data_IF_111900737572
#
_entry.id   IF_111900737572
#
_cell.length_a   1.000
_cell.length_b   1.000
_cell.length_c   1.000
_cell.angle_alpha   90.00
_cell.angle_beta   90.00
_cell.angle_gamma   90.00
#
_symmetry.space_group_name_H-M   'P 1'
#
loop_
_entity.id
_entity.type
_entity.pdbx_description
1 polymer ?
#
# COMPACT_ATOMS: atom_id res chain seq x y z
N UNK A 1 -21.75 13.64 -0.82
CA UNK A 1 -20.91 12.92 -1.51
C UNK A 1 -19.16 13.38 -0.80
N UNK A 2 -18.96 12.07 -0.72
CA UNK A 2 -17.46 11.73 0.06
C UNK A 2 -16.54 12.37 -1.41
N UNK A 3 -15.47 13.21 -0.86
CA UNK A 3 -14.32 14.17 -1.75
C UNK A 3 -12.82 13.00 -1.85
N UNK A 4 -13.27 11.57 -2.17
CA UNK A 4 -12.23 10.37 -1.70
C UNK A 4 -11.28 11.22 -2.67
N UNK A 5 -9.91 11.36 -1.39
CA UNK A 5 -8.53 11.92 -1.63
C UNK A 5 -7.93 11.09 -0.95
N UNK A 6 -6.74 10.47 -2.02
CA UNK A 6 -5.53 9.72 -1.50
C UNK A 6 -4.89 11.24 -0.27
N UNK A 7 -4.15 9.95 0.15
CA UNK A 7 -3.51 11.15 1.03
C UNK A 7 -2.01 11.70 -0.24
N UNK A 8 -1.57 12.95 0.62
CA UNK A 8 -0.51 13.95 -0.44
C UNK A 8 0.65 12.88 -0.62
N UNK A 9 1.27 11.94 0.57
CA UNK A 9 2.19 11.34 0.39
C UNK A 9 2.04 9.40 0.90
N UNK A 10 2.44 8.71 0.62
CA UNK A 10 2.52 7.40 0.67
C UNK A 10 3.81 6.63 1.39
N UNK A 11 3.94 6.14 2.40
CA UNK A 11 5.23 5.84 3.07
C UNK A 11 5.49 4.00 2.78
N UNK A 12 6.48 3.36 2.25
CA UNK A 12 5.89 1.88 2.46
C UNK A 12 7.42 1.72 3.23
N UNK A 13 7.82 1.20 4.22
CA UNK A 13 8.97 1.41 5.08
C UNK A 13 9.37 -0.57 4.82
N UNK A 14 10.69 -0.98 4.87
CA UNK A 14 11.29 -2.46 4.80
C UNK A 14 12.19 -2.19 4.13
N UNK A 15 13.34 -3.67 3.47
CA UNK A 15 14.65 -3.44 3.34
C UNK A 15 14.80 -2.61 1.81
N UNK A 16 16.24 -1.76 2.02
CA UNK A 16 16.12 -1.20 0.67
C UNK A 16 16.46 -1.59 -0.46
N UNK A 17 16.99 -2.65 -0.57
CA UNK A 17 16.79 -3.63 -1.76
C UNK A 17 15.85 -3.62 -2.68
N UNK A 18 14.62 -4.58 -1.40
CA UNK A 18 13.41 -4.26 -2.17
C UNK A 18 12.53 -3.47 -2.68
N UNK A 19 12.69 -2.20 -1.75
CA UNK A 19 11.96 -0.97 -1.83
C UNK A 19 12.82 0.28 -3.14
N UNK A 20 13.85 -0.32 -3.36
CA UNK A 20 14.97 0.12 -4.54
C UNK A 20 14.19 -0.79 -5.77
N UNK A 21 13.99 -2.06 -5.93
CA UNK A 21 12.91 -2.63 -6.77
C UNK A 21 12.13 -1.91 -7.21
N UNK A 22 11.17 -1.54 -6.37
CA UNK A 22 9.22 -1.44 -6.37
C UNK A 22 10.34 0.33 -6.59
N UNK A 23 10.76 1.38 -6.30
CA UNK A 23 11.37 2.44 -7.46
C UNK A 23 11.20 2.21 -8.45
N UNK A 24 12.26 1.13 -8.98
CA UNK A 24 13.46 1.25 -10.36
C UNK A 24 12.08 0.82 -11.34
N UNK A 25 11.42 -0.22 -11.16
CA UNK A 25 10.57 -1.30 -11.66
C UNK A 25 9.00 -1.17 -10.74
N UNK A 26 8.57 -0.69 -10.02
CA UNK A 26 7.10 -0.91 -9.59
C UNK A 26 6.60 -1.73 -9.72
N UNK A 27 7.60 -2.59 -8.61
CA UNK A 27 7.41 -4.17 -8.56
C UNK A 27 7.03 -4.42 -7.03
N UNK A 28 5.50 -5.01 -7.28
CA UNK A 28 4.42 -5.35 -5.52
C UNK A 28 4.65 -6.10 -5.55
N UNK A 29 4.25 -6.84 -4.36
CA UNK A 29 3.49 -8.26 -4.23
C UNK A 29 2.07 -7.78 -3.42
N UNK A 30 1.26 -8.48 -4.07
CA UNK A 30 0.19 -8.38 -3.08
C UNK A 30 -0.07 -9.66 -2.50
N UNK A 31 -0.86 -9.51 -1.16
CA UNK A 31 -0.85 -10.32 -0.32
C UNK A 31 -2.11 -10.85 0.04
N UNK A 32 -2.43 -12.32 0.00
CA UNK A 32 -3.77 -12.64 0.58
C UNK A 32 -3.94 -12.09 1.93
N UNK A 33 -5.28 -11.99 2.12
CA UNK A 33 -5.58 -11.17 3.56
C UNK A 33 -7.32 -11.43 3.73
N UNK A 34 -7.42 -12.64 4.60
CA UNK A 34 -9.05 -12.99 4.35
C UNK A 34 -9.43 -13.20 2.58
N UNK A 35 -10.49 -12.30 2.12
CA UNK A 35 -11.37 -13.09 0.75
C UNK A 35 -10.20 -11.80 -0.05
N UNK A 36 -9.07 -10.83 0.52
CA UNK A 36 -8.83 -9.52 -0.68
C UNK A 36 -7.39 -9.99 -0.97
N UNK A 37 -6.98 -9.49 -2.29
CA UNK A 37 -5.35 -9.44 -2.09
C UNK A 37 -5.36 -7.50 -1.28
N UNK A 38 -3.92 -7.62 -0.91
CA UNK A 38 -3.66 -6.69 -0.08
C UNK A 38 -2.47 -6.04 -0.60
N UNK A 39 -2.10 -4.44 -0.46
CA UNK A 39 -0.81 -3.83 -0.45
C UNK A 39 -1.37 -2.33 0.22
N UNK A 40 -0.40 -2.33 1.63
CA UNK A 40 -0.32 -1.41 2.09
C UNK A 40 0.79 -0.62 2.53
N UNK A 41 0.14 0.83 2.72
CA UNK A 41 0.81 2.04 3.28
C UNK A 41 0.77 2.62 4.48
N UNK A 42 1.96 3.58 4.82
CA UNK A 42 1.48 4.23 5.68
C UNK A 42 1.24 5.67 5.51
N UNK A 43 0.57 6.63 6.22
CA UNK A 43 0.07 7.61 5.60
C UNK A 43 1.29 8.95 6.49
N UNK A 44 2.25 8.16 7.31
CA UNK A 44 3.07 8.95 8.24
C UNK A 44 4.14 8.48 7.60
N UNK A 45 5.60 9.36 8.05
CA UNK A 45 6.79 9.71 7.94
C UNK A 45 6.98 10.03 9.52
N UNK A 46 7.79 8.70 9.73
CA UNK A 46 8.07 9.08 11.13
C UNK A 46 9.37 7.62 11.80
N UNK A 47 9.96 8.73 12.38
CA UNK A 47 11.22 7.49 12.52
C UNK A 47 11.00 6.45 13.78
N UNK A 48 10.23 6.61 14.27
CA UNK A 48 9.25 5.77 14.92
C UNK A 48 8.86 3.97 14.31
N UNK A 49 8.29 4.55 12.77
CA UNK A 49 7.81 3.42 12.28
C UNK A 49 8.84 2.30 11.55
N UNK A 50 10.16 2.98 11.55
CA UNK A 50 11.47 2.14 10.89
C UNK A 50 11.37 1.43 11.91
N UNK A 51 11.41 1.64 13.72
CA UNK A 51 11.70 0.67 14.25
C UNK A 51 10.63 -0.39 14.45
N UNK A 52 9.13 0.05 14.52
CA UNK A 52 8.39 -0.38 14.34
C UNK A 52 8.28 -1.91 13.39
N UNK A 53 8.71 -1.32 12.08
CA UNK A 53 8.34 -2.12 11.19
C UNK A 53 9.77 -2.92 11.06
N UNK A 54 10.72 -2.76 11.74
CA UNK A 54 12.49 -3.12 11.71
C UNK A 54 12.99 -3.44 10.68
N UNK A 55 12.10 -1.75 9.49
CA UNK A 55 12.96 -1.28 8.45
C UNK A 55 14.34 -0.45 8.24
N UNK A 56 15.05 -0.38 7.36
CA UNK A 56 16.01 0.50 7.55
C UNK A 56 15.98 1.44 6.25
N UNK A 57 14.81 1.93 5.40
CA UNK A 57 14.56 2.78 4.50
C UNK A 57 12.99 2.42 3.94
N UNK A 58 12.80 3.38 3.67
CA UNK A 58 11.27 4.00 3.15
C UNK A 58 11.31 4.59 1.88
N UNK A 59 10.14 3.32 1.11
CA UNK A 59 9.47 4.24 -0.60
C UNK A 59 8.37 5.41 0.01
N UNK A 60 8.73 6.60 -0.32
CA UNK A 60 8.28 7.49 -0.19
C UNK A 60 7.57 8.12 -1.33
N UNK A 61 6.04 7.90 -1.57
CA UNK A 61 5.41 8.28 -2.86
C UNK A 61 4.85 9.51 -2.93
N UNK A 62 4.77 10.36 -3.85
CA UNK A 62 4.21 11.93 -3.85
C UNK A 62 3.48 12.24 -4.41
N UNK A 63 3.16 11.37 -5.87
CA UNK A 63 1.78 11.33 -6.22
C UNK A 63 1.47 10.35 -6.12
N UNK A 64 0.38 10.37 -5.65
CA UNK A 64 -0.25 9.16 -4.69
C UNK A 64 -1.48 8.65 -5.73
N UNK A 65 -2.31 10.12 -6.31
CA UNK A 65 -3.33 9.60 -7.33
C UNK A 65 -2.72 9.24 -8.70
N UNK A 66 -1.33 9.38 -9.34
CA UNK A 66 -0.94 8.18 -10.08
C UNK A 66 -0.40 6.92 -10.06
N UNK A 67 0.14 6.91 -8.90
CA UNK A 67 0.45 5.74 -8.12
C UNK A 67 -0.72 4.63 -8.22
N UNK A 68 -2.15 5.65 -7.58
CA UNK A 68 -3.30 4.66 -7.62
C UNK A 68 -3.85 4.29 -8.87
N UNK A 69 -3.39 4.68 -9.61
CA UNK A 69 -4.33 4.59 -10.99
C UNK A 69 -3.39 3.67 -12.07
N UNK A 70 -2.25 3.67 -11.35
CA UNK A 70 -1.32 2.73 -12.47
C UNK A 70 -1.33 0.98 -11.50
N UNK A 71 -1.77 1.29 -10.48
CA UNK A 71 -1.54 -0.06 -9.81
C UNK A 71 -2.87 -0.65 -9.80
N UNK A 72 -4.50 0.09 -9.94
CA UNK A 72 -5.27 -0.33 -10.09
C UNK A 72 -5.42 -0.86 -11.26
N UNK A 73 -4.66 -0.69 -12.20
CA UNK A 73 -5.42 -0.50 -13.76
C UNK A 73 -4.21 -1.93 -13.96
N UNK A 74 -3.37 -2.26 -13.63
CA UNK A 74 -2.41 -3.38 -13.84
C UNK A 74 -3.06 -4.62 -12.96
N UNK A 75 -3.55 -4.12 -11.86
CA UNK A 75 -4.36 -5.22 -11.28
C UNK A 75 -5.46 -5.63 -12.31
N UNK A 76 -6.31 -4.49 -12.32
CA UNK A 76 -7.47 -5.19 -13.58
C UNK A 76 -6.70 -5.85 -14.67
N UNK A 77 -5.58 -5.78 -15.21
CA UNK A 77 -5.08 -6.25 -16.16
C UNK A 77 -4.34 -7.90 -16.59
N UNK A 78 -3.87 -7.85 -15.22
CA UNK A 78 -3.69 -9.39 -15.03
C UNK A 78 -4.98 -10.17 -14.47
N UNK A 79 -5.56 -9.39 -13.21
CA UNK A 79 -7.01 -10.39 -12.72
C UNK A 79 -8.03 -9.44 -13.12
N UNK A 80 -8.41 -9.58 -14.37
CA UNK A 80 -9.66 -8.99 -15.10
C UNK A 80 -10.71 -8.83 -13.98
N UNK A 81 -11.14 -10.30 -13.52
CA UNK A 81 -12.42 -10.60 -12.63
C UNK A 81 -12.29 -10.19 -11.05
N UNK A 82 -11.18 -8.84 -11.02
CA UNK A 82 -11.22 -8.59 -9.58
C UNK A 82 -11.76 -7.06 -9.16
N UNK A 83 -12.27 -6.46 -8.16
CA UNK A 83 -12.52 -5.37 -8.39
C UNK A 83 -11.92 -4.92 -6.89
N UNK A 84 -10.95 -3.31 -7.26
CA UNK A 84 -10.38 -3.04 -6.27
C UNK A 84 -10.68 -1.33 -5.43
N UNK A 85 -10.53 -1.26 -4.24
CA UNK A 85 -10.51 -0.14 -3.77
C UNK A 85 -8.97 0.14 -2.98
N UNK A 86 -9.42 1.66 -2.71
CA UNK A 86 -8.25 1.72 -1.46
C UNK A 86 -8.31 2.99 -0.36
N UNK A 87 -8.14 2.77 0.42
CA UNK A 87 -8.56 3.93 1.70
C UNK A 87 -7.85 3.58 2.91
N UNK A 88 -8.50 4.66 4.17
CA UNK A 88 -7.73 4.56 4.60
C UNK A 88 -7.81 3.14 5.91
N UNK A 89 -7.53 2.70 6.54
CA UNK A 89 -7.58 1.82 7.55
C UNK A 89 -8.29 2.32 8.70
N UNK A 90 -9.24 2.06 9.11
CA UNK A 90 -9.70 2.49 10.79
C UNK A 90 -10.14 1.38 11.30
N UNK A 91 -9.46 2.15 12.84
CA UNK A 91 -8.56 1.08 13.93
C UNK A 91 -9.85 1.53 15.33
N UNK A 92 -10.05 0.03 15.56
CA UNK A 92 -10.91 0.21 16.70
C UNK A 92 -12.31 -0.06 16.44
N UNK A 93 -12.46 0.36 15.47
CA UNK A 93 -13.80 0.44 14.82
C UNK A 93 -14.95 -0.26 13.47
N UNK A 94 -15.41 -0.01 13.27
CA UNK A 94 -16.04 -0.76 11.80
C UNK A 94 -15.97 0.26 10.67
N UNK A 95 -14.74 0.13 9.73
CA UNK A 95 -14.75 0.70 9.08
C UNK A 95 -15.75 0.85 7.76
N UNK A 96 -16.02 2.18 7.09
CA UNK A 96 -17.26 2.17 6.12
C UNK A 96 -16.65 0.93 4.90
N UNK A 97 -15.65 1.12 4.25
CA UNK A 97 -14.77 0.14 3.77
C UNK A 97 -14.78 -0.94 3.70
N UNK A 98 -15.43 -1.43 4.74
CA UNK A 98 -15.51 -3.26 5.34
C UNK A 98 -14.51 -4.11 5.83
N UNK A 99 -14.28 -5.10 6.26
CA UNK A 99 -13.40 -5.79 7.40
C UNK A 99 -12.04 -5.22 6.47
N UNK A 100 -11.82 -5.76 5.59
CA UNK A 100 -10.29 -5.67 4.80
C UNK A 100 -9.87 -4.14 5.69
N UNK A 101 -10.47 -3.13 5.60
CA UNK A 101 -10.06 -2.28 6.08
C UNK A 101 -10.35 -1.77 7.83
N UNK A 102 -10.52 -2.78 8.64
CA UNK A 102 -10.79 -2.49 9.96
C UNK A 102 -9.25 -3.12 10.65
N UNK A 103 -8.66 -2.72 11.36
CA UNK A 103 -7.75 -3.66 12.08
C UNK A 103 -7.64 -3.09 14.14
N UNK A 104 -7.10 -3.41 14.91
CA UNK A 104 -7.15 -3.85 16.17
C UNK A 104 -6.39 -1.91 16.38
N UNK A 105 -7.03 -1.04 17.69
CA UNK A 105 -5.94 0.02 18.05
C UNK A 105 -4.41 -0.55 18.37
N UNK A 106 -3.97 -1.69 18.51
CA UNK A 106 -3.05 -1.46 18.30
C UNK A 106 -1.73 -1.13 17.61
N UNK A 107 -2.58 -1.29 16.57
CA UNK A 107 -2.03 -1.07 15.11
C UNK A 107 -1.97 0.56 14.66
N UNK A 108 -2.89 1.44 15.55
CA UNK A 108 -3.13 2.36 15.20
C UNK A 108 -1.98 3.41 14.53
N UNK A 109 -0.77 3.60 15.19
CA UNK A 109 0.72 3.80 14.61
C UNK A 109 0.61 4.09 13.69
N UNK A 110 0.41 2.85 12.72
CA UNK A 110 0.76 2.41 11.36
C UNK A 110 -0.07 3.30 10.76
N UNK A 111 -0.90 3.99 11.30
CA UNK A 111 -1.99 4.81 9.98
C UNK A 111 -1.83 4.58 8.64
N UNK A 112 -2.68 3.21 8.21
CA UNK A 112 -2.10 2.68 7.38
C UNK A 112 -3.27 3.08 5.95
N UNK A 113 -2.80 3.06 4.73
CA UNK A 113 -3.69 3.29 3.71
C UNK A 113 -3.87 2.11 3.26
N UNK A 114 -5.00 1.34 2.44
CA UNK A 114 -4.31 0.26 2.00
C UNK A 114 -5.73 -0.25 0.34
N UNK A 115 -4.64 -0.82 -0.14
CA UNK A 115 -4.97 -1.01 -1.37
C UNK A 115 -5.70 -2.54 -1.09
N UNK A 116 -6.97 -2.78 -1.71
CA UNK A 116 -7.69 -4.12 -2.02
C UNK A 116 -8.46 -4.33 -2.75
N UNK A 117 -8.20 -5.93 -3.19
CA UNK A 117 -8.62 -6.27 -4.59
C UNK A 117 -9.79 -7.80 -4.30
N UNK A 118 -10.87 -7.59 -4.33
CA UNK A 118 -11.35 -9.08 -4.42
C UNK A 118 -12.32 -9.95 -5.34
N UNK A 119 -11.89 -10.91 -5.67
CA UNK A 119 -12.68 -11.60 -6.99
C UNK A 119 -13.70 -11.00 -6.84
N UNK A 120 -14.92 -10.92 -8.27
CA UNK A 120 -16.30 -11.04 -8.27
C UNK A 120 -16.33 -12.82 -8.60
N UNK A 121 -15.97 -13.41 -8.78
CA UNK A 121 -15.93 -15.05 -8.38
C UNK A 121 -15.19 -15.60 -7.68
N UNK A 122 -16.39 -16.53 -6.94
CA UNK A 122 -15.64 -17.67 -5.95
C UNK A 122 -14.74 -18.19 -6.61
N UNK A 123 -13.19 -17.62 -5.60
CA UNK A 123 -11.90 -17.99 -5.63
C UNK A 123 -11.78 -19.44 -4.53
N UNK A 124 -11.66 -20.33 -4.90
CA UNK A 124 -11.20 -21.62 -4.01
C UNK A 124 -9.70 -20.87 -2.86
N UNK A 125 -8.82 -20.69 -3.71
CA UNK A 125 -7.31 -20.41 -3.17
C UNK A 125 -6.65 -19.02 -3.75
N UNK A 126 -6.38 -18.09 -3.02
CA UNK A 126 -5.25 -17.42 -3.01
C UNK A 126 -4.15 -16.88 -2.93
N UNK A 127 -3.18 -16.88 -3.59
CA UNK A 127 -1.60 -17.07 -3.97
C UNK A 127 -0.97 -15.26 -3.82
N UNK A 128 0.02 -15.04 -3.22
CA UNK A 128 0.85 -13.82 -3.30
C UNK A 128 1.28 -13.71 -5.23
N UNK A 129 0.37 -12.39 -5.68
CA UNK A 129 0.69 -11.74 -7.03
C UNK A 129 1.48 -10.81 -7.21
N UNK A 130 2.57 -11.21 -8.00
CA UNK A 130 3.39 -9.46 -8.77
C UNK A 130 2.80 -9.13 -9.32
N UNK A 131 2.99 -7.81 -8.84
CA UNK A 131 2.05 -6.64 -10.13
C UNK A 131 3.07 -5.64 -10.78
N UNK A 132 3.83 -4.98 -11.56
CA UNK A 132 4.43 -4.70 -12.14
C UNK A 132 3.93 -3.19 -12.87
N UNK A 133 4.26 -2.09 -12.72
CA UNK A 133 3.61 -1.24 -12.62
C UNK A 133 4.79 0.15 -13.95
N UNK A 134 5.63 -0.08 -13.69
CA UNK A 134 7.21 0.79 -14.38
C UNK A 134 7.42 1.64 -13.30
N UNK A 135 8.67 2.08 -13.47
CA UNK A 135 9.48 2.92 -12.88
C UNK A 135 8.28 4.32 -12.40
N UNK A 136 8.61 4.31 -10.63
CA UNK A 136 7.85 5.48 -10.27
C UNK A 136 8.94 6.63 -9.85
N UNK A 137 10.37 6.70 -10.55
CA UNK A 137 11.43 7.72 -10.00
C UNK A 137 11.00 8.83 -10.19
N UNK A 138 9.71 9.34 -11.54
CA UNK A 138 9.60 10.22 -11.81
C UNK A 138 8.84 11.45 -10.49
N UNK A 139 8.06 10.61 -9.63
CA UNK A 139 7.49 10.96 -8.07
C UNK A 139 7.53 9.85 -7.04
N UNK A 140 8.78 9.27 -6.91
CA UNK A 140 8.55 8.82 -5.72
C UNK A 140 10.29 8.21 -5.60
N UNK A 141 11.13 8.36 -4.05
CA UNK A 141 12.19 8.30 -4.07
C UNK A 141 12.31 7.41 -2.38
N UNK A 142 13.47 6.52 -2.65
CA UNK A 142 13.68 5.66 -1.35
C UNK A 142 14.54 6.82 -0.97
N UNK A 143 14.54 6.51 1.14
CA UNK A 143 14.82 7.14 1.86
C UNK A 143 15.46 6.62 3.02
N UNK A 144 16.69 6.64 3.65
CA UNK A 144 17.38 5.70 4.65
C UNK A 144 16.45 6.58 5.93
N UNK A 145 16.60 5.78 6.85
CA UNK A 145 16.28 6.05 8.37
C UNK A 145 16.99 7.39 9.00
N UNK A 146 18.06 7.23 8.37
CA UNK A 146 19.14 8.68 8.66
C UNK A 146 18.91 9.37 8.09
N UNK A 147 18.39 9.81 6.90
CA UNK A 147 17.77 10.85 6.22
C UNK A 147 16.62 11.71 7.05
N UNK A 148 16.12 11.07 8.38
CA UNK A 148 15.34 11.61 8.78
C UNK A 148 16.07 13.37 9.73
N UNK A 149 16.20 13.77 8.79
CA UNK A 149 16.45 15.86 9.30
C UNK A 149 15.03 16.08 9.81
N UNK A 150 15.14 16.67 10.48
CA UNK A 150 14.09 17.22 11.32
C UNK A 150 13.76 18.03 10.53
#
# INVERSE_FOLDING_TARGET
>A
MHDYKRPPTLHRYGPRSELEQALKEGQFVLRPAGSFLTLSFSQAWSRDLFEHFGADSCLVIHNTEEFGERIHRAVQRTLPNWAGIDGAVEYGGRAALGAAFTKTREDSMEKEWQFAWRSMQTASTMNPVVIRIGSLENFAEVRDRDHYTA
#
